data_IF_692164795943
#
_entry.id   IF_692164795943
#
_cell.length_a   1.000
_cell.length_b   1.000
_cell.length_c   1.000
_cell.angle_alpha   90.00
_cell.angle_beta   90.00
_cell.angle_gamma   90.00
#
_symmetry.space_group_name_H-M   'P 1'
#
loop_
_entity.id
_entity.type
_entity.pdbx_description
1 polymer ?
#
# COMPACT_ATOMS: atom_id res chain seq x y z
N UNK A 1 -12.78 -2.28 3.05
CA UNK A 1 -13.58 -3.10 3.39
C UNK A 1 -13.23 -4.41 4.25
N UNK A 2 -12.03 -5.14 3.59
CA UNK A 2 -11.12 -6.24 4.73
C UNK A 2 -11.94 -6.08 6.05
N UNK A 3 -11.01 -5.16 6.35
CA UNK A 3 -11.00 -4.79 8.22
C UNK A 3 -12.59 -4.86 8.91
N UNK A 4 -13.25 -4.16 7.69
CA UNK A 4 -14.86 -4.05 8.18
C UNK A 4 -15.31 -5.29 8.43
N UNK A 5 -15.18 -5.94 7.58
CA UNK A 5 -15.54 -7.42 7.00
C UNK A 5 -15.74 -8.13 8.69
N UNK A 6 -13.64 -8.67 8.34
CA UNK A 6 -13.35 -9.62 9.51
C UNK A 6 -14.16 -8.67 11.20
N UNK A 7 -13.77 -7.51 11.28
CA UNK A 7 -14.43 -7.08 12.77
C UNK A 7 -15.34 -6.92 13.01
N UNK A 8 -16.38 -7.56 12.35
CA UNK A 8 -17.91 -8.06 12.51
C UNK A 8 -17.95 -9.40 12.16
N UNK A 9 -16.84 -10.33 12.00
CA UNK A 9 -17.46 -11.54 11.79
C UNK A 9 -18.22 -11.41 10.26
N UNK A 10 -17.97 -10.44 9.42
CA UNK A 10 -18.61 -10.44 8.02
C UNK A 10 -17.76 -11.30 7.02
N UNK A 11 -18.17 -11.69 5.93
CA UNK A 11 -17.38 -11.92 4.66
C UNK A 11 -17.14 -11.00 3.75
N UNK A 12 -16.10 -10.96 3.38
CA UNK A 12 -15.24 -10.07 2.68
C UNK A 12 -15.63 -10.71 0.89
N UNK A 13 -16.06 -10.01 0.13
CA UNK A 13 -16.38 -11.00 -1.31
C UNK A 13 -15.32 -9.66 -2.65
N UNK A 14 -14.92 -10.59 -3.38
CA UNK A 14 -14.48 -10.28 -4.67
C UNK A 14 -15.13 -10.45 -5.61
N UNK A 15 -15.54 -8.89 -6.03
CA UNK A 15 -16.24 -9.24 -7.50
C UNK A 15 -15.61 -8.23 -8.74
N UNK A 16 -15.39 -9.22 -9.80
CA UNK A 16 -14.63 -7.94 -10.87
C UNK A 16 -15.91 -7.25 -11.46
N UNK A 17 -15.77 -5.93 -11.66
CA UNK A 17 -16.25 -5.64 -12.13
C UNK A 17 -15.80 -4.82 -13.65
N UNK A 18 -16.18 -5.65 -15.11
CA UNK A 18 -15.78 -5.41 -16.18
C UNK A 18 -16.57 -5.47 -17.16
N UNK A 19 -17.56 -4.74 -16.91
CA UNK A 19 -18.74 -3.88 -17.53
C UNK A 19 -18.50 -2.62 -18.83
N UNK A 20 -17.12 -2.32 -18.21
CA UNK A 20 -16.49 -0.84 -19.25
C UNK A 20 -15.31 -1.83 -20.28
N UNK A 21 -15.30 -2.20 -21.32
CA UNK A 21 -15.30 -3.34 -22.14
C UNK A 21 -14.09 -1.84 -22.84
N UNK A 22 -13.93 -0.86 -22.85
CA UNK A 22 -13.01 0.28 -23.49
C UNK A 22 -11.94 0.03 -22.87
N UNK A 23 -12.15 0.12 -20.96
CA UNK A 23 -11.05 0.24 -20.15
C UNK A 23 -10.41 -1.20 -19.93
N UNK A 24 -10.27 -2.32 -20.59
CA UNK A 24 -10.15 -3.34 -20.23
C UNK A 24 -8.74 -3.93 -19.86
N UNK A 25 -7.79 -3.63 -18.98
CA UNK A 25 -6.59 -4.44 -19.09
C UNK A 25 -5.98 -5.68 -19.14
N UNK A 26 -5.56 -6.30 -19.59
CA UNK A 26 -5.17 -7.35 -19.71
C UNK A 26 -4.13 -8.03 -18.42
N UNK A 27 -4.49 -9.02 -17.72
CA UNK A 27 -3.59 -9.58 -16.59
C UNK A 27 -4.06 -8.47 -15.37
N UNK A 28 -5.18 -7.20 -15.62
CA UNK A 28 -5.45 -6.65 -14.23
C UNK A 28 -6.21 -7.96 -12.81
N UNK A 29 -6.78 -8.93 -13.57
CA UNK A 29 -7.06 -9.67 -12.39
C UNK A 29 -6.20 -10.53 -11.08
N UNK A 30 -4.76 -10.98 -12.38
CA UNK A 30 -3.99 -11.74 -11.75
C UNK A 30 -3.42 -10.79 -10.35
N UNK A 31 -2.88 -9.02 -11.36
CA UNK A 31 -2.50 -8.30 -10.19
C UNK A 31 -3.42 -8.29 -8.86
N UNK A 32 -4.90 -8.33 -8.88
CA UNK A 32 -5.42 -8.24 -7.50
C UNK A 32 -4.97 -9.62 -6.63
N UNK A 33 -5.29 -10.84 -7.27
CA UNK A 33 -4.86 -11.74 -6.61
C UNK A 33 -3.70 -12.16 -6.30
N UNK A 34 -2.91 -11.69 -7.19
CA UNK A 34 -1.31 -11.34 -6.22
C UNK A 34 -1.40 -10.37 -5.30
N UNK A 35 -1.58 -9.31 -5.20
CA UNK A 35 -1.83 -8.32 -3.62
C UNK A 35 -2.12 -9.20 -2.93
N UNK A 36 -3.30 -9.35 -2.97
CA UNK A 36 -4.34 -10.11 -1.79
C UNK A 36 -3.76 -10.81 -1.58
N UNK A 37 -3.10 -12.22 -2.42
CA UNK A 37 -2.59 -13.12 -1.42
C UNK A 37 -1.17 -12.58 -0.86
N UNK A 38 -0.33 -11.75 -1.55
CA UNK A 38 0.88 -11.30 -0.44
C UNK A 38 0.31 -10.44 0.86
N UNK A 39 -0.50 -9.64 0.74
CA UNK A 39 -1.03 -9.15 1.67
C UNK A 39 -1.68 -9.88 2.90
N UNK A 40 -2.34 -11.29 3.16
CA UNK A 40 -2.60 -11.99 3.56
C UNK A 40 -4.51 -11.90 3.20
N UNK A 41 -4.62 -11.09 2.55
CA UNK A 41 -6.23 -10.49 2.71
C UNK A 41 -7.60 -11.13 1.83
N UNK A 42 -7.48 -12.40 2.77
CA UNK A 42 -8.12 -13.66 1.77
C UNK A 42 -9.53 -13.45 1.73
N UNK A 43 -9.99 -13.01 0.67
CA UNK A 43 -11.45 -13.30 0.25
C UNK A 43 -12.72 -14.45 0.63
N UNK A 44 -13.93 -14.60 1.29
CA UNK A 44 -14.27 -15.69 1.54
C UNK A 44 -15.30 -16.16 0.22
N UNK A 45 -15.32 -14.97 -0.52
CA UNK A 45 -16.03 -15.41 -1.76
C UNK A 45 -15.76 -14.75 -3.26
N UNK A 46 -14.98 -15.05 -4.24
CA UNK A 46 -15.46 -14.71 -5.72
C UNK A 46 -14.91 -15.68 -6.84
N UNK A 47 -14.25 -15.35 -7.80
CA UNK A 47 -14.14 -15.93 -8.90
C UNK A 47 -13.18 -17.05 -9.02
N UNK A 48 -12.94 -17.24 -8.29
CA UNK A 48 -11.31 -18.03 -7.89
C UNK A 48 -11.89 -18.76 -7.07
N UNK A 49 -12.76 -19.13 -6.12
CA UNK A 49 -13.32 -19.73 -5.02
C UNK A 49 -14.65 -20.17 -5.05
N UNK A 50 -15.32 -19.10 -5.81
CA UNK A 50 -16.88 -19.32 -5.90
C UNK A 50 -17.56 -18.63 -4.72
N UNK A 51 -19.01 -19.22 -4.45
CA UNK A 51 -20.14 -18.91 -3.20
C UNK A 51 -20.99 -18.53 -3.11
N UNK A 52 -21.77 -18.73 -2.42
CA UNK A 52 -23.42 -18.76 -2.55
C UNK A 52 -24.42 -17.51 -3.63
N UNK A 53 -23.21 -16.36 -3.76
CA UNK A 53 -23.84 -15.30 -4.37
C UNK A 53 -23.42 -15.28 -6.20
N UNK A 54 -22.25 -15.94 -6.65
CA UNK A 54 -21.79 -16.20 -8.42
C UNK A 54 -23.07 -16.02 -9.00
N UNK A 55 -22.61 -15.20 -10.13
CA UNK A 55 -21.07 -15.53 -10.73
C UNK A 55 -20.71 -14.10 -10.16
N UNK A 56 -18.99 -14.11 -9.71
CA UNK A 56 -18.91 -12.90 -9.21
C UNK A 56 -18.01 -12.24 -10.34
N UNK A 57 -18.48 -12.28 -11.53
CA UNK A 57 -17.71 -11.08 -12.69
C UNK A 57 -18.94 -10.56 -13.44
N UNK A 58 -19.08 -9.33 -13.55
CA UNK A 58 -20.16 -8.72 -14.21
C UNK A 58 -20.55 -9.38 -15.33
N UNK A 59 -19.67 -9.28 -16.37
CA UNK A 59 -20.04 -9.78 -17.87
C UNK A 59 -20.49 -11.04 -17.59
N UNK A 60 -20.59 -11.63 -16.92
CA UNK A 60 -21.27 -13.19 -16.63
C UNK A 60 -23.11 -13.15 -16.21
N UNK A 61 -23.08 -11.86 -15.75
CA UNK A 61 -24.37 -11.64 -15.03
C UNK A 61 -25.24 -10.63 -16.08
N UNK A 62 -24.84 -10.46 -17.34
CA UNK A 62 -26.10 -9.62 -18.60
C UNK A 62 -27.03 -9.69 -18.20
N UNK A 63 -27.91 -10.63 -18.11
CA UNK A 63 -29.37 -10.84 -18.47
C UNK A 63 -30.31 -10.70 -17.48
N UNK A 64 -28.81 -10.67 -16.25
CA UNK A 64 -29.78 -9.92 -14.73
C UNK A 64 -30.24 -8.46 -14.80
N UNK A 65 -29.32 -7.89 -15.57
CA UNK A 65 -29.49 -5.84 -15.32
C UNK A 65 -31.00 -5.43 -16.42
N UNK A 66 -30.79 -6.33 -17.44
CA UNK A 66 -31.52 -5.88 -18.34
C UNK A 66 -33.20 -6.08 -17.49
N UNK A 67 -33.47 -7.07 -16.87
CA UNK A 67 -35.10 -7.75 -15.79
C UNK A 67 -34.99 -6.55 -15.13
N UNK A 68 -34.18 -6.54 -14.08
CA UNK A 68 -34.35 -5.05 -13.50
C UNK A 68 -34.44 -3.44 -13.85
N UNK A 69 -33.72 -3.63 -14.69
CA UNK A 69 -33.75 -2.12 -15.63
C UNK A 69 -35.44 -2.13 -16.52
N UNK A 70 -35.92 -3.40 -16.46
CA UNK A 70 -37.61 -2.97 -17.45
C UNK A 70 -38.64 -3.28 -16.20
N UNK A 71 -38.37 -4.08 -14.67
CA UNK A 71 -38.61 -3.45 -13.90
C UNK A 71 -39.59 -2.39 -13.33
N UNK A 72 -37.80 -1.36 -12.91
CA UNK A 72 -37.83 0.16 -12.82
C UNK A 72 -38.47 0.96 -13.94
N UNK A 73 -39.01 0.30 -15.17
CA UNK A 73 -39.83 0.85 -16.26
C UNK A 73 -40.93 1.01 -16.16
N UNK A 74 -41.65 -0.11 -15.52
CA UNK A 74 -43.31 -0.99 -15.30
C UNK A 74 -43.42 0.29 -14.06
N UNK A 75 -42.14 0.14 -12.88
CA UNK A 75 -42.82 1.09 -11.65
C UNK A 75 -42.74 2.96 -11.70
N UNK A 76 -42.27 3.17 -13.15
CA UNK A 76 -42.59 4.38 -13.78
C UNK A 76 -41.37 5.18 -12.88
N UNK A 77 -40.24 4.22 -12.56
CA UNK A 77 -38.43 4.71 -12.39
C UNK A 77 -37.55 4.66 -13.38
N UNK A 78 -37.81 4.29 -14.40
CA UNK A 78 -36.89 4.84 -15.81
C UNK A 78 -38.07 4.68 -16.76
N UNK A 79 -37.17 4.84 -18.07
CA UNK A 79 -37.82 5.24 -19.34
C UNK A 79 -36.81 4.68 -20.25
N UNK A 80 -37.27 4.25 -21.55
CA UNK A 80 -36.87 4.76 -22.89
C UNK A 80 -36.37 5.78 -23.47
N UNK A 81 -34.47 6.00 -23.80
CA UNK A 81 -34.50 7.07 -24.49
C UNK A 81 -33.33 6.36 -25.65
N UNK A 82 -34.32 6.93 -26.81
CA UNK A 82 -33.65 7.17 -28.21
C UNK A 82 -32.57 7.82 -29.14
N UNK A 83 -32.48 9.14 -28.02
CA UNK A 83 -31.85 10.19 -28.27
C UNK A 83 -30.62 9.83 -28.95
N UNK A 84 -29.99 9.96 -30.55
CA UNK A 84 -28.56 9.87 -30.79
C UNK A 84 -27.59 10.68 -29.93
N UNK A 85 -26.25 10.32 -30.21
CA UNK A 85 -25.41 10.57 -30.23
C UNK A 85 -25.14 12.83 -30.14
N UNK A 86 -25.58 12.51 -32.02
CA UNK A 86 -25.68 14.18 -32.21
C UNK A 86 -26.18 14.36 -31.85
N UNK A 87 -27.65 14.41 -31.21
CA UNK A 87 -28.78 14.99 -30.57
C UNK A 87 -27.86 15.65 -29.14
N UNK A 88 -27.26 14.70 -28.30
CA UNK A 88 -27.19 14.65 -26.95
C UNK A 88 -25.39 16.28 -27.06
N UNK A 89 -24.99 15.40 -28.41
CA UNK A 89 -24.19 16.80 -28.02
C UNK A 89 -24.09 17.78 -28.64
N UNK A 90 -25.25 18.52 -29.09
CA UNK A 90 -26.11 19.60 -29.83
C UNK A 90 -26.38 20.09 -28.35
N UNK A 91 -26.75 19.16 -27.96
CA UNK A 91 -27.84 19.39 -26.55
C UNK A 91 -27.00 20.32 -25.45
N UNK A 92 -25.09 19.45 -25.20
CA UNK A 92 -24.12 20.41 -24.48
C UNK A 92 -23.90 21.41 -24.61
N UNK A 93 -23.85 21.62 -26.32
CA UNK A 93 -22.88 22.65 -26.79
C UNK A 93 -24.00 24.25 -26.74
N UNK A 94 -25.30 23.95 -26.76
CA UNK A 94 -26.17 25.00 -26.54
C UNK A 94 -26.80 25.09 -25.45
N UNK A 95 -25.46 24.88 -24.06
CA UNK A 95 -25.75 25.13 -22.76
C UNK A 95 -24.31 26.00 -22.36
N UNK A 96 -23.61 26.28 -23.08
CA UNK A 96 -22.22 26.80 -23.03
C UNK A 96 -22.45 28.14 -22.37
N UNK A 97 -23.19 28.41 -22.54
CA UNK A 97 -23.40 29.90 -21.67
C UNK A 97 -23.62 30.21 -19.83
N UNK A 98 -21.94 29.01 -19.27
CA UNK A 98 -21.70 29.25 -18.27
C UNK A 98 -22.22 28.52 -16.87
N UNK A 99 -23.05 27.51 -17.20
CA UNK A 99 -23.37 26.27 -16.20
C UNK A 99 -22.52 25.01 -16.34
N UNK A 100 -21.39 24.87 -15.53
CA UNK A 100 -20.75 23.38 -15.88
C UNK A 100 -21.48 22.27 -16.22
N UNK A 101 -22.57 22.10 -16.19
CA UNK A 101 -23.28 20.99 -16.09
C UNK A 101 -24.74 20.88 -16.95
N UNK A 102 -24.49 20.68 -18.20
CA UNK A 102 -25.68 20.39 -18.72
C UNK A 102 -26.39 19.26 -18.74
N UNK A 103 -27.65 19.13 -18.12
CA UNK A 103 -28.95 18.26 -18.01
C UNK A 103 -29.20 18.09 -18.89
N UNK A 104 -29.52 16.35 -19.06
CA UNK A 104 -30.52 15.98 -19.49
C UNK A 104 -31.88 16.64 -20.22
N UNK A 105 -32.61 17.12 -21.11
CA UNK A 105 -33.53 18.08 -21.31
C UNK A 105 -34.70 16.63 -21.44
N UNK A 106 -34.36 15.35 -20.94
CA UNK A 106 -35.75 14.47 -21.00
C UNK A 106 -36.77 14.64 -21.61
N UNK A 107 -36.21 14.50 -22.74
CA UNK A 107 -37.48 14.54 -24.30
C UNK A 107 -37.83 13.53 -24.33
N UNK A 108 -37.06 12.09 -24.65
CA UNK A 108 -37.70 11.12 -24.57
C UNK A 108 -38.33 10.45 -23.24
N UNK A 109 -38.84 11.31 -22.24
CA UNK A 109 -39.49 11.10 -21.35
C UNK A 109 -41.32 11.29 -21.86
N UNK A 110 -41.60 12.38 -22.22
CA UNK A 110 -42.59 12.65 -23.41
C UNK A 110 -43.04 11.71 -24.55
N UNK A 111 -42.09 10.81 -24.77
CA UNK A 111 -43.06 9.76 -26.01
C UNK A 111 -44.07 9.03 -25.04
N UNK A 112 -45.05 8.64 -26.14
CA UNK A 112 -46.45 8.51 -26.00
C UNK A 112 -45.78 6.76 -25.89
N UNK A 113 -46.67 5.89 -25.53
CA UNK A 113 -46.63 4.19 -24.94
C UNK A 113 -46.50 3.69 -26.92
N UNK A 114 -47.18 4.28 -27.21
CA UNK A 114 -47.21 4.04 -28.89
C UNK A 114 -46.53 4.60 -29.92
N UNK A 115 -45.18 5.54 -29.61
CA UNK A 115 -44.16 5.73 -30.13
C UNK A 115 -43.16 5.14 -29.58
N UNK A 116 -42.98 4.73 -27.95
CA UNK A 116 -41.91 3.88 -27.20
C UNK A 116 -42.00 2.16 -28.49
N UNK A 117 -43.10 1.68 -28.49
CA UNK A 117 -43.25 0.71 -28.86
C UNK A 117 -43.07 0.73 -30.46
N UNK A 118 -43.52 1.74 -31.14
CA UNK A 118 -43.01 1.86 -32.66
C UNK A 118 -41.77 1.92 -32.78
N UNK A 119 -40.88 2.76 -31.47
CA UNK A 119 -39.17 2.55 -31.70
C UNK A 119 -38.51 1.46 -31.34
N UNK A 120 -39.19 0.66 -30.56
CA UNK A 120 -38.58 -0.45 -30.23
C UNK A 120 -38.61 -1.54 -31.44
N UNK A 121 -40.35 -1.71 -31.70
CA UNK A 121 -40.25 -2.41 -33.06
C UNK A 121 -39.92 -2.23 -34.70
N UNK A 122 -39.21 -1.01 -34.69
CA UNK A 122 -38.11 -0.70 -35.91
C UNK A 122 -36.71 -0.97 -35.78
N UNK A 123 -36.55 -1.70 -33.85
CA UNK A 123 -35.27 -1.85 -33.92
C UNK A 123 -34.09 -0.44 -33.57
N UNK A 124 -34.56 0.53 -33.44
CA UNK A 124 -34.21 1.58 -32.71
C UNK A 124 -33.20 1.20 -31.79
N UNK A 125 -31.87 2.42 -32.05
CA UNK A 125 -30.88 2.00 -30.67
C UNK A 125 -31.64 2.55 -29.82
N UNK A 126 -31.32 2.44 -28.45
CA UNK A 126 -31.69 3.16 -27.45
C UNK A 126 -30.88 2.85 -25.84
N UNK A 127 -31.06 3.81 -24.87
CA UNK A 127 -30.30 3.32 -23.76
C UNK A 127 -31.97 3.37 -22.38
N UNK A 128 -31.67 2.61 -21.56
CA UNK A 128 -32.95 3.36 -20.22
C UNK A 128 -32.02 4.00 -19.39
N UNK A 129 -32.88 5.40 -18.90
CA UNK A 129 -32.37 5.96 -18.13
C UNK A 129 -33.20 6.07 -16.84
N UNK A 130 -32.95 6.37 -15.80
CA UNK A 130 -33.10 6.31 -13.97
C UNK A 130 -34.38 7.78 -14.46
N UNK A 131 -35.55 7.54 -13.79
CA UNK A 131 -36.36 8.72 -13.97
C UNK A 131 -35.95 9.46 -12.46
N UNK A 132 -35.01 10.83 -12.62
CA UNK A 132 -34.86 11.32 -11.32
C UNK A 132 -35.94 12.19 -10.36
N UNK A 133 -36.24 12.12 -9.45
CA UNK A 133 -37.47 13.09 -8.76
C UNK A 133 -37.09 14.52 -9.10
N UNK A 134 -37.69 15.83 -9.45
CA UNK A 134 -37.44 16.97 -9.65
C UNK A 134 -37.83 18.07 -8.44
N UNK A 135 -38.81 17.85 -7.45
CA UNK A 135 -38.73 18.47 -6.48
C UNK A 135 -38.31 17.71 -5.44
N UNK A 136 -38.79 18.36 -4.06
CA UNK A 136 -37.69 17.74 -2.53
C UNK A 136 -36.24 17.52 -2.80
N UNK A 137 -36.08 16.68 -1.74
CA UNK A 137 -34.76 16.43 -1.36
C UNK A 137 -34.34 15.05 -1.09
N UNK A 138 -33.38 14.29 -1.78
CA UNK A 138 -32.83 13.63 -0.97
C UNK A 138 -32.07 13.29 -0.44
N UNK A 139 -31.63 12.43 1.34
CA UNK A 139 -30.68 12.19 2.36
C UNK A 139 -30.88 11.00 2.47
N UNK A 140 -29.02 10.67 2.26
CA UNK A 140 -28.71 9.75 2.76
C UNK A 140 -27.55 9.78 4.28
N UNK A 141 -27.63 8.46 5.12
CA UNK A 141 -26.94 8.56 6.06
C UNK A 141 -25.20 7.94 5.86
N UNK A 142 -24.28 8.93 5.75
CA UNK A 142 -22.78 8.47 5.92
C UNK A 142 -22.21 8.35 6.98
N UNK A 143 -21.49 7.29 7.47
CA UNK A 143 -20.86 6.34 8.72
C UNK A 143 -19.83 7.53 9.19
N UNK A 144 -18.98 8.21 8.16
CA UNK A 144 -17.85 9.09 8.42
C UNK A 144 -18.18 10.55 8.53
N UNK A 145 -19.55 10.86 7.44
CA UNK A 145 -20.08 12.53 6.56
C UNK A 145 -20.79 12.42 7.39
N UNK A 146 -21.72 11.90 7.91
CA UNK A 146 -22.78 12.17 8.24
C UNK A 146 -24.11 12.39 7.35
N UNK A 147 -25.14 13.13 8.08
CA UNK A 147 -26.56 12.68 7.06
C UNK A 147 -26.26 14.14 6.09
N UNK A 148 -26.10 13.81 4.75
CA UNK A 148 -25.80 14.37 3.81
C UNK A 148 -27.04 14.28 2.78
N UNK A 149 -27.88 15.67 2.57
CA UNK A 149 -28.78 16.26 1.77
C UNK A 149 -29.09 16.64 0.69
N UNK A 150 -29.19 16.13 -0.26
CA UNK A 150 -29.19 17.01 -1.93
C UNK A 150 -30.60 17.46 -2.35
N UNK A 151 -30.39 18.37 -3.23
CA UNK A 151 -31.76 18.91 -3.89
C UNK A 151 -31.77 18.23 -4.68
N UNK A 152 -33.25 17.34 -5.23
CA UNK A 152 -33.36 16.62 -6.37
C UNK A 152 -33.58 17.03 -7.56
N UNK A 153 -33.58 18.57 -7.84
CA UNK A 153 -33.45 19.53 -9.01
C UNK A 153 -31.62 19.48 -9.65
N UNK A 154 -30.71 19.39 -8.59
CA UNK A 154 -29.57 19.13 -9.02
C UNK A 154 -29.27 18.00 -9.53
N UNK A 155 -30.00 16.76 -9.55
CA UNK A 155 -29.60 15.30 -10.21
C UNK A 155 -30.06 15.14 -11.41
N UNK A 156 -29.35 14.22 -12.26
CA UNK A 156 -29.51 14.42 -13.69
C UNK A 156 -29.89 12.95 -13.79
N UNK A 157 -30.77 12.52 -15.02
CA UNK A 157 -31.05 11.60 -15.07
C UNK A 157 -29.98 10.55 -15.66
N UNK A 158 -29.41 9.63 -14.91
CA UNK A 158 -28.36 8.99 -15.11
C UNK A 158 -28.99 7.65 -16.11
N UNK A 159 -28.30 7.31 -17.24
CA UNK A 159 -28.21 6.30 -17.85
C UNK A 159 -28.37 4.89 -16.97
N UNK A 160 -28.67 3.47 -16.84
CA UNK A 160 -28.89 2.48 -16.27
C UNK A 160 -28.52 1.06 -17.54
N UNK A 161 -28.73 1.28 -18.45
CA UNK A 161 -28.62 0.43 -19.69
C UNK A 161 -28.07 1.15 -20.45
N UNK A 162 -26.98 0.83 -21.19
CA UNK A 162 -26.42 1.58 -22.92
C UNK A 162 -26.73 1.01 -23.52
N UNK A 163 -26.47 0.91 -24.68
CA UNK A 163 -27.34 1.11 -26.21
C UNK A 163 -26.71 -0.79 -26.47
N UNK A 164 -25.23 -0.77 -26.08
CA UNK A 164 -24.75 -2.15 -26.63
C UNK A 164 -25.14 -3.21 -25.26
N UNK A 165 -26.55 -3.02 -24.44
CA UNK A 165 -26.90 -3.99 -23.66
C UNK A 165 -26.08 -4.08 -22.12
N UNK A 166 -24.90 -3.36 -22.41
CA UNK A 166 -24.32 -3.37 -20.86
C UNK A 166 -24.88 -2.71 -19.98
N UNK A 167 -24.80 -2.94 -18.51
CA UNK A 167 -25.25 -1.83 -17.63
C UNK A 167 -24.13 -0.45 -17.64
N UNK A 168 -24.72 0.06 -16.90
CA UNK A 168 -23.45 1.35 -16.40
C UNK A 168 -23.01 0.57 -14.91
N UNK A 169 -21.43 1.32 -14.59
CA UNK A 169 -21.13 0.97 -13.22
C UNK A 169 -22.09 1.00 -12.57
N UNK A 170 -22.85 2.67 -12.49
CA UNK A 170 -23.81 3.00 -11.00
C UNK A 170 -25.35 1.63 -11.15
N UNK A 171 -25.50 1.30 -12.20
CA UNK A 171 -26.46 0.27 -12.16
C UNK A 171 -26.25 -0.63 -11.64
N UNK A 172 -25.15 -1.50 -12.49
CA UNK A 172 -24.80 -2.63 -12.01
C UNK A 172 -24.41 -2.74 -10.58
N UNK A 173 -23.59 -2.24 -9.74
CA UNK A 173 -23.27 -2.24 -8.62
C UNK A 173 -24.22 -2.28 -7.49
N UNK A 174 -25.70 -1.81 -7.61
CA UNK A 174 -26.76 -1.42 -7.33
C UNK A 174 -27.19 -2.70 -6.80
N UNK A 175 -27.92 -2.89 -8.20
CA UNK A 175 -28.14 -4.70 -8.29
C UNK A 175 -27.20 -5.80 -7.94
N UNK A 176 -26.26 -5.86 -8.02
CA UNK A 176 -25.39 -6.93 -7.34
C UNK A 176 -25.13 -6.71 -5.61
N UNK A 177 -24.66 -5.36 -5.18
CA UNK A 177 -25.16 -5.40 -4.00
C UNK A 177 -26.07 -6.06 -3.34
N UNK A 178 -27.45 -5.35 -3.71
CA UNK A 178 -28.62 -6.27 -3.46
C UNK A 178 -28.94 -7.52 -3.49
N UNK A 179 -27.92 -8.67 -4.62
CA UNK A 179 -28.32 -9.57 -4.71
C UNK A 179 -27.45 -10.83 -4.11
N UNK A 180 -25.97 -9.78 -3.70
CA UNK A 180 -25.25 -10.54 -2.55
C UNK A 180 -24.78 -10.13 -1.27
N UNK A 181 -26.42 -9.54 -1.18
CA UNK A 181 -26.21 -9.39 0.39
C UNK A 181 -25.41 -8.74 0.91
N UNK A 182 -24.93 -7.21 0.34
CA UNK A 182 -23.93 -5.96 0.67
C UNK A 182 -24.43 -5.56 1.55
N UNK A 183 -23.87 -5.62 2.84
CA UNK A 183 -24.41 -4.99 3.48
C UNK A 183 -23.34 -3.30 3.79
N UNK A 184 -22.31 -3.63 3.37
CA UNK A 184 -21.48 -2.20 4.05
C UNK A 184 -20.94 -2.01 2.74
N UNK A 185 -21.41 -0.84 1.90
CA UNK A 185 -20.42 -0.25 0.94
C UNK A 185 -19.66 1.00 0.97
N UNK A 186 -18.06 0.29 0.49
CA UNK A 186 -16.86 1.26 1.31
C UNK A 186 -16.29 2.31 0.13
N UNK A 187 -16.01 3.24 -0.23
CA UNK A 187 -15.62 3.96 -1.20
C UNK A 187 -14.92 5.15 -1.29
N UNK A 188 -14.28 5.17 -2.25
CA UNK A 188 -13.75 6.96 -2.34
C UNK A 188 -14.54 7.97 -1.87
N UNK A 189 -14.37 9.39 -1.29
CA UNK A 189 -15.16 10.38 -0.96
C UNK A 189 -16.10 11.29 -2.71
N UNK A 190 -15.07 10.56 -3.53
CA UNK A 190 -15.27 11.13 -4.90
C UNK A 190 -17.16 10.52 -5.51
N UNK A 191 -17.40 9.54 -4.54
CA UNK A 191 -18.55 8.97 -4.88
C UNK A 191 -19.59 9.47 -4.23
N UNK A 192 -19.68 10.29 -3.06
CA UNK A 192 -20.50 11.04 -1.96
C UNK A 192 -21.55 11.85 -3.63
N UNK A 193 -21.02 12.44 -4.32
CA UNK A 193 -22.35 13.27 -5.62
C UNK A 193 -22.88 12.05 -5.87
N UNK A 194 -22.64 10.86 -6.11
CA UNK A 194 -23.79 9.98 -7.21
C UNK A 194 -24.15 8.95 -6.08
N UNK A 195 -23.97 9.29 -4.72
CA UNK A 195 -24.71 8.21 -3.59
C UNK A 195 -26.45 8.35 -3.42
N UNK A 196 -26.74 9.75 -3.56
CA UNK A 196 -28.04 9.76 -3.75
C UNK A 196 -28.73 9.09 -5.19
N UNK A 197 -28.33 9.17 -5.93
CA UNK A 197 -28.88 8.69 -7.35
C UNK A 197 -29.09 6.60 -6.75
N UNK A 198 -27.82 5.90 -6.01
CA UNK A 198 -27.69 4.91 -5.70
C UNK A 198 -28.72 4.41 -4.64
N UNK A 199 -29.19 5.86 -3.64
CA UNK A 199 -30.34 5.93 -2.77
C UNK A 199 -31.94 5.64 -3.37
N UNK A 200 -32.04 6.41 -4.45
CA UNK A 200 -33.47 6.54 -5.55
C UNK A 200 -33.40 5.36 -5.90
N UNK A 201 -32.45 4.22 -6.53
CA UNK A 201 -32.46 3.02 -7.34
C UNK A 201 -33.24 2.26 -5.85
N UNK A 202 -32.13 2.13 -4.97
CA UNK A 202 -32.49 1.00 -3.98
C UNK A 202 -34.13 1.69 -3.56
N UNK A 203 -34.47 2.66 -3.73
CA UNK A 203 -36.17 3.30 -3.09
C UNK A 203 -36.77 2.75 -3.95
N UNK A 204 -36.80 2.94 -5.28
CA UNK A 204 -37.66 2.69 -6.26
C UNK A 204 -38.01 1.28 -6.69
N UNK A 205 -36.62 0.05 -5.74
CA UNK A 205 -37.32 -0.85 -6.15
C UNK A 205 -37.76 -1.59 -4.91
N UNK A 206 -37.89 -0.23 -3.52
CA UNK A 206 -38.37 -0.82 -1.85
C UNK A 206 -37.48 -1.69 -1.58
N UNK A 207 -36.07 -1.51 -1.91
CA UNK A 207 -34.97 -2.43 -0.85
C UNK A 207 -34.28 -1.31 0.09
N UNK A 208 -34.03 -2.47 1.01
CA UNK A 208 -33.35 -1.35 2.25
C UNK A 208 -31.69 -0.57 1.97
N UNK A 209 -31.21 0.09 1.84
CA UNK A 209 -30.33 0.34 1.23
C UNK A 209 -28.90 0.26 2.39
N UNK A 210 -27.56 -0.58 1.68
CA UNK A 210 -26.91 -0.69 2.64
C UNK A 210 -26.10 0.37 3.17
N UNK A 211 -25.29 0.60 4.78
CA UNK A 211 -24.42 0.97 5.17
C UNK A 211 -23.24 1.92 4.57
N UNK A 212 -23.32 3.21 4.16
CA UNK A 212 -22.35 3.98 3.15
C UNK A 212 -21.46 4.43 3.88
N UNK A 213 -19.83 4.16 3.92
CA UNK A 213 -18.82 4.80 4.47
C UNK A 213 -18.06 5.21 3.30
N UNK A 214 -17.83 6.60 3.22
CA UNK A 214 -17.01 6.88 2.01
C UNK A 214 -15.48 7.65 3.10
N UNK A 215 -14.79 7.27 2.28
CA UNK A 215 -13.12 7.41 2.96
C UNK A 215 -12.52 8.68 2.13
N UNK A 216 -11.98 9.39 3.10
CA UNK A 216 -11.21 10.51 1.98
C UNK A 216 -10.23 10.08 1.06
N UNK A 217 -9.49 10.81 0.28
CA UNK A 217 -8.44 10.22 -0.62
C UNK A 217 -7.13 10.27 0.13
N UNK A 218 -6.19 9.35 0.10
CA UNK A 218 -4.90 9.53 0.48
C UNK A 218 -3.90 10.37 -0.64
N UNK A 219 -3.52 11.19 0.42
CA UNK A 219 -2.94 12.72 -1.02
C UNK A 219 -1.51 12.26 -0.73
N UNK A 220 -0.65 12.71 -1.57
CA UNK A 220 0.62 12.83 -2.05
C UNK A 220 1.10 14.28 -0.93
N UNK A 221 0.72 15.14 -1.26
CA UNK A 221 1.19 16.07 -0.42
C UNK A 221 -0.80 16.77 -0.10
N UNK A 222 -0.47 18.80 0.75
CA UNK A 222 -1.34 19.22 1.05
C UNK A 222 -2.59 19.48 -0.24
N UNK A 223 -2.29 19.59 -1.50
CA UNK A 223 -2.95 19.70 -2.79
C UNK A 223 -3.11 18.53 -3.46
N UNK A 224 -2.44 17.58 -3.45
CA UNK A 224 -2.18 17.01 -4.71
C UNK A 224 -2.69 15.09 -3.94
N UNK A 225 -3.65 14.85 -4.90
CA UNK A 225 -3.46 13.08 -4.56
C UNK A 225 -2.48 11.98 -4.91
N UNK A 226 -2.72 11.63 -4.14
CA UNK A 226 -1.52 9.98 -4.95
C UNK A 226 -2.14 9.70 -6.21
N UNK A 227 -0.98 9.43 -6.90
CA UNK A 227 -1.64 9.03 -8.58
C UNK A 227 -0.20 8.62 -9.02
N UNK A 228 -0.67 7.24 -9.50
CA UNK A 228 0.31 6.43 -10.54
C UNK A 228 0.80 7.45 -11.55
N UNK A 229 -0.17 8.19 -11.87
CA UNK A 229 0.55 8.91 -13.30
C UNK A 229 1.40 10.79 -13.06
N UNK A 230 1.64 10.93 -11.70
CA UNK A 230 2.45 11.67 -11.48
C UNK A 230 3.86 10.88 -10.41
N UNK A 231 4.11 9.51 -10.91
CA UNK A 231 5.31 8.66 -10.30
C UNK A 231 5.07 8.42 -8.83
N UNK A 232 3.68 8.27 -8.10
CA UNK A 232 3.47 8.00 -7.28
C UNK A 232 3.58 6.61 -7.01
N UNK A 233 4.49 5.54 -6.06
CA UNK A 233 4.35 4.13 -6.19
C UNK A 233 2.81 3.36 -5.52
N UNK A 234 3.34 2.59 -6.46
CA UNK A 234 2.44 1.36 -6.18
C UNK A 234 2.50 0.31 -5.10
N UNK A 235 1.62 -0.41 -5.15
CA UNK A 235 1.97 -1.99 -3.97
C UNK A 235 3.22 -2.54 -4.55
N UNK A 236 3.35 -2.91 -5.37
CA UNK A 236 4.31 -3.48 -6.16
C UNK A 236 6.11 -2.94 -6.72
N UNK A 237 5.36 -1.79 -6.98
CA UNK A 237 7.04 -0.98 -6.73
C UNK A 237 7.44 -0.76 -5.25
N UNK A 238 6.41 -0.50 -3.88
CA UNK A 238 6.88 -1.04 -2.56
C UNK A 238 7.87 -2.08 -2.36
N UNK A 239 6.86 -3.44 -2.68
CA UNK A 239 7.52 -5.05 -2.26
C UNK A 239 9.12 -4.79 -3.17
N UNK A 240 9.15 -4.06 -4.79
CA UNK A 240 9.98 -4.54 -5.50
C UNK A 240 11.09 -3.19 -4.38
N UNK A 241 10.77 -2.03 -3.72
CA UNK A 241 11.83 -1.76 -3.08
C UNK A 241 12.19 -1.87 -1.90
N UNK A 242 11.98 -3.33 -1.82
CA UNK A 242 12.05 -4.41 -0.41
C UNK A 242 11.31 -4.22 0.94
N UNK A 243 10.13 -3.33 0.77
CA UNK A 243 9.13 -3.20 1.43
C UNK A 243 8.03 -4.53 2.11
N UNK A 244 8.29 -4.93 3.38
CA UNK A 244 7.06 -5.94 3.31
C UNK A 244 5.70 -5.67 3.18
N UNK A 245 4.92 -6.73 2.66
CA UNK A 245 3.52 -6.76 2.82
C UNK A 245 3.24 -6.25 4.12
N UNK A 246 2.97 -6.94 4.87
CA UNK A 246 2.49 -6.50 6.18
C UNK A 246 3.04 -4.98 6.77
N UNK A 247 4.03 -4.98 6.34
CA UNK A 247 4.04 -3.45 6.97
C UNK A 247 3.53 -2.08 6.24
N UNK A 248 3.47 -2.57 4.81
CA UNK A 248 2.42 -2.07 4.11
C UNK A 248 1.15 -1.85 4.35
N UNK A 249 0.44 -3.17 4.82
CA UNK A 249 -0.81 -3.47 5.09
C UNK A 249 -1.26 -2.78 6.31
N UNK A 250 -0.18 -2.78 7.97
CA UNK A 250 -0.37 -1.75 8.36
C UNK A 250 -0.39 -0.39 8.64
N UNK A 251 0.58 0.21 7.45
CA UNK A 251 0.35 1.57 7.27
C UNK A 251 -0.63 1.87 6.70
N UNK A 252 -0.83 1.56 5.25
CA UNK A 252 -2.47 1.75 4.69
C UNK A 252 -3.60 2.19 6.24
N UNK A 253 -3.60 1.34 6.79
CA UNK A 253 -4.99 0.92 7.77
C UNK A 253 -4.80 2.22 8.42
N UNK A 254 -3.80 2.74 9.25
CA UNK A 254 -3.67 4.02 9.93
C UNK A 254 -3.46 5.03 8.98
N UNK A 255 -3.19 5.05 7.48
CA UNK A 255 -3.96 6.37 6.75
C UNK A 255 -5.36 6.62 6.83
N UNK A 256 -6.38 5.92 7.35
CA UNK A 256 -7.48 6.29 7.32
C UNK A 256 -7.93 6.03 8.83
N UNK A 257 -7.60 5.51 9.81
CA UNK A 257 -8.33 4.85 10.97
C UNK A 257 -7.18 5.55 11.83
N UNK A 258 -7.58 5.34 13.06
CA UNK A 258 -7.09 5.95 14.03
C UNK A 258 -7.58 4.39 16.04
N UNK A 259 -6.61 4.07 15.97
CA UNK A 259 -6.89 3.19 17.28
C UNK A 259 -7.09 3.81 18.19
N UNK A 260 -7.82 3.10 19.51
CA UNK A 260 -7.69 3.95 20.84
C UNK A 260 -6.96 3.75 21.55
N UNK A 261 -5.73 3.31 21.03
CA UNK A 261 -4.72 3.53 21.97
C UNK A 261 -3.62 4.15 20.84
N UNK A 262 -2.55 4.70 21.35
CA UNK A 262 -0.81 4.95 20.80
C UNK A 262 -0.25 3.80 19.88
N UNK A 263 -0.76 3.04 19.72
CA UNK A 263 -0.13 1.69 19.05
C UNK A 263 -0.27 1.73 17.61
N UNK A 264 0.87 1.82 16.67
CA UNK A 264 1.29 2.01 15.44
C UNK A 264 1.59 0.21 15.10
N UNK A 265 2.19 -0.23 15.76
CA UNK A 265 2.55 -1.45 14.86
C UNK A 265 1.47 -2.83 14.87
N UNK A 266 0.93 -3.33 14.08
CA UNK A 266 -0.06 -4.40 13.58
C UNK A 266 0.14 -5.54 13.60
N UNK A 267 0.04 -6.62 13.74
CA UNK A 267 -0.12 -8.01 12.95
C UNK A 267 -2.04 -7.21 12.34
N UNK A 268 -1.49 -8.41 11.38
CA UNK A 268 -3.20 -8.11 10.29
C UNK A 268 -4.06 -9.12 11.31
N UNK A 269 -4.10 -9.99 11.42
CA UNK A 269 -4.72 -10.64 13.29
C UNK A 269 -5.18 -9.36 14.17
N UNK A 270 -4.36 -8.47 14.75
CA UNK A 270 -4.63 -7.78 15.75
C UNK A 270 -5.61 -6.38 15.08
N UNK A 271 -5.44 -5.99 13.65
CA UNK A 271 -6.08 -5.18 13.19
C UNK A 271 -7.45 -5.69 12.72
N UNK A 272 -7.53 -7.08 12.30
CA UNK A 272 -9.05 -7.96 12.26
C UNK A 272 -9.59 -7.69 13.81
N UNK A 273 -9.16 -7.54 15.15
CA UNK A 273 -9.43 -7.49 15.98
C UNK A 273 -9.90 -6.26 16.94
N UNK A 274 -9.00 -5.74 16.39
CA UNK A 274 -9.11 -3.91 17.12
C UNK A 274 -9.48 -3.14 16.35
N UNK A 275 -9.99 -3.14 15.18
CA UNK A 275 -10.01 -2.21 13.86
C UNK A 275 -11.74 -2.01 14.76
N UNK A 276 -12.04 -1.05 14.70
CA UNK A 276 -13.76 -0.60 14.19
C UNK A 276 -13.96 0.80 13.69
N UNK A 277 -15.25 0.76 13.18
CA UNK A 277 -15.65 2.03 12.04
C UNK A 277 -15.37 2.96 12.26
N UNK A 278 -16.00 3.31 13.99
CA UNK A 278 -15.85 5.06 14.44
C UNK A 278 -14.35 5.54 14.56
N UNK A 279 -13.43 4.59 14.53
CA UNK A 279 -11.92 5.14 14.42
C UNK A 279 -12.24 5.99 13.13
N UNK A 280 -12.62 5.74 11.83
CA UNK A 280 -12.08 6.53 11.00
C UNK A 280 -12.10 7.81 10.38
N UNK A 281 -11.28 8.37 9.89
CA UNK A 281 -11.21 9.69 10.08
C UNK A 281 -11.53 10.58 8.52
N UNK A 282 -12.51 11.36 8.78
CA UNK A 282 -13.04 12.20 8.29
C UNK A 282 -11.97 13.06 7.00
N UNK A 283 -10.76 13.24 7.70
CA UNK A 283 -9.73 14.41 7.16
C UNK A 283 -8.96 13.54 6.03
N UNK A 284 -8.77 13.63 4.80
CA UNK A 284 -7.46 13.00 3.88
C UNK A 284 -6.07 13.52 4.54
N UNK A 285 -5.46 11.84 4.61
CA UNK A 285 -4.59 12.08 5.19
C UNK A 285 -3.24 11.86 4.15
N UNK A 286 -1.53 12.73 4.50
CA UNK A 286 -1.01 12.16 3.49
C UNK A 286 -0.11 11.31 3.74
N UNK A 287 0.37 10.41 2.70
CA UNK A 287 1.21 9.41 2.53
C UNK A 287 2.64 10.00 2.73
N UNK A 288 3.25 9.61 3.85
CA UNK A 288 4.41 10.17 4.33
C UNK A 288 5.58 8.15 4.36
N UNK A 289 6.36 8.66 3.43
CA UNK A 289 7.31 7.78 3.07
C UNK A 289 8.01 7.62 3.92
N UNK A 290 8.41 8.53 5.20
CA UNK A 290 9.31 8.46 6.38
C UNK A 290 9.08 7.21 7.35
N UNK A 291 7.83 7.59 7.04
CA UNK A 291 7.01 7.31 8.52
C UNK A 291 6.80 5.69 7.85
N UNK A 292 6.05 4.90 6.59
CA UNK A 292 6.37 3.62 6.26
C UNK A 292 7.70 2.80 6.36
N UNK A 293 8.50 3.50 6.06
CA UNK A 293 9.88 3.35 5.84
C UNK A 293 10.49 2.81 7.48
N UNK A 294 9.99 3.65 8.50
CA UNK A 294 10.39 3.66 9.90
C UNK A 294 9.50 2.10 10.34
N UNK A 295 8.19 2.25 9.95
CA UNK A 295 7.29 0.90 9.97
C UNK A 295 8.15 -0.12 9.79
N UNK A 296 8.33 0.08 8.14
CA UNK A 296 9.08 -1.42 7.80
C UNK A 296 10.07 -1.57 8.55
N UNK A 297 10.97 -0.92 8.96
CA UNK A 297 12.23 -1.04 9.72
C UNK A 297 12.07 -2.14 11.44
N UNK A 298 11.00 -1.29 11.96
CA UNK A 298 9.98 -2.03 13.00
C UNK A 298 9.87 -3.46 12.75
N UNK A 299 9.07 -3.63 11.49
CA UNK A 299 8.08 -5.15 11.54
C UNK A 299 9.68 -5.85 11.24
N UNK A 300 10.65 -5.55 10.19
CA UNK A 300 12.12 -6.55 9.76
C UNK A 300 13.04 -6.60 11.60
N UNK A 301 12.96 -5.92 12.49
CA UNK A 301 13.59 -5.81 13.82
C UNK A 301 12.54 -6.61 14.52
N UNK A 302 11.22 -6.71 14.53
CA UNK A 302 10.72 -7.29 15.90
C UNK A 302 10.46 -9.01 15.75
N UNK A 303 10.96 -9.67 13.73
CA UNK A 303 11.11 -10.87 13.16
C UNK A 303 11.39 -11.62 14.13
N UNK A 304 11.44 -13.02 14.14
CA UNK A 304 12.41 -13.90 14.57
C UNK A 304 13.66 -14.04 13.61
N UNK A 305 14.85 -14.25 14.27
CA UNK A 305 15.58 -14.40 13.39
C UNK A 305 16.00 -15.60 12.20
N UNK A 306 15.27 -16.16 12.45
CA UNK A 306 14.84 -17.50 11.79
C UNK A 306 14.15 -16.77 10.55
N UNK A 307 13.20 -16.66 10.45
CA UNK A 307 12.29 -15.83 9.31
C UNK A 307 12.65 -14.81 8.30
N UNK A 308 13.53 -14.31 9.18
CA UNK A 308 14.49 -12.94 8.77
C UNK A 308 15.74 -13.94 7.84
N UNK A 309 16.14 -14.56 8.45
CA UNK A 309 17.48 -15.07 7.55
C UNK A 309 17.12 -15.57 6.15
N UNK A 310 15.84 -16.72 6.28
CA UNK A 310 14.79 -17.22 5.13
C UNK A 310 14.48 -16.18 4.30
N UNK A 311 14.42 -14.88 4.96
CA UNK A 311 13.85 -14.16 3.87
C UNK A 311 15.15 -13.09 3.09
N UNK A 312 15.82 -12.90 3.89
CA UNK A 312 16.90 -12.11 3.47
C UNK A 312 18.33 -12.98 2.46
N UNK A 313 18.37 -14.37 2.89
CA UNK A 313 19.31 -15.15 2.16
C UNK A 313 19.45 -15.16 0.47
N UNK A 314 18.66 -14.95 -0.02
CA UNK A 314 19.15 -14.55 -1.53
C UNK A 314 19.63 -13.13 -2.06
N UNK A 315 19.36 -11.97 -1.09
CA UNK A 315 20.03 -11.04 -1.57
C UNK A 315 21.07 -11.35 -0.74
N UNK A 316 21.47 -11.83 0.57
CA UNK A 316 22.75 -12.12 0.89
C UNK A 316 23.86 -12.88 0.17
N UNK A 317 22.75 -13.84 -0.44
CA UNK A 317 24.28 -14.88 -1.40
C UNK A 317 23.97 -14.23 -2.39
N UNK A 318 23.37 -13.35 -3.22
CA UNK A 318 23.57 -11.99 -4.00
C UNK A 318 24.78 -11.30 -4.05
N UNK A 319 24.96 -10.50 -2.82
CA UNK A 319 25.49 -9.80 -2.29
C UNK A 319 27.15 -9.98 -2.20
N UNK A 320 27.00 -11.32 -1.20
CA UNK A 320 28.78 -11.65 -0.80
C UNK A 320 28.83 -13.07 -1.80
N UNK A 321 30.07 -12.85 -2.27
CA UNK A 321 30.74 -13.92 -3.36
C UNK A 321 31.61 -14.84 -2.34
N UNK A 322 31.85 -14.27 -1.02
CA UNK A 322 32.71 -14.88 -0.06
C UNK A 322 31.82 -16.09 0.71
N UNK A 323 31.92 -17.20 0.19
CA UNK A 323 31.17 -18.51 0.81
C UNK A 323 31.62 -19.07 2.08
N UNK A 324 32.90 -18.83 2.31
CA UNK A 324 33.37 -18.85 3.67
C UNK A 324 32.66 -18.33 5.21
N UNK A 325 32.00 -17.18 4.41
CA UNK A 325 31.70 -16.03 5.81
C UNK A 325 29.92 -16.79 6.00
N UNK A 326 30.33 -16.85 7.41
CA UNK A 326 28.12 -16.95 7.97
C UNK A 326 27.33 -16.08 7.89
N UNK A 327 26.31 -16.18 6.38
CA UNK A 327 25.33 -15.35 6.66
C UNK A 327 24.54 -15.26 7.25
N UNK A 328 23.91 -16.03 7.79
CA UNK A 328 23.12 -16.36 9.80
C UNK A 328 23.57 -14.97 10.59
N UNK A 329 25.14 -15.04 10.78
CA UNK A 329 25.74 -14.17 11.86
C UNK A 329 25.52 -12.63 11.24
N UNK A 330 25.84 -12.56 10.02
CA UNK A 330 25.53 -10.91 9.13
C UNK A 330 23.76 -11.00 9.06
N UNK A 331 23.11 -11.45 8.92
CA UNK A 331 21.80 -11.63 8.91
C UNK A 331 21.66 -10.82 9.93
N UNK A 332 21.78 -11.45 11.14
CA UNK A 332 21.30 -11.45 13.09
C UNK A 332 22.08 -10.20 13.14
N UNK A 333 23.13 -9.00 12.35
CA UNK A 333 23.46 -7.92 12.89
C UNK A 333 22.81 -6.94 11.59
N UNK A 334 22.49 -7.46 10.88
CA UNK A 334 21.43 -6.50 9.60
C UNK A 334 19.87 -5.96 10.12
N UNK A 335 19.45 -7.41 10.70
CA UNK A 335 18.14 -7.02 10.93
C UNK A 335 17.39 -5.83 11.92
N UNK A 336 18.51 -5.61 12.80
CA UNK A 336 18.59 -4.47 13.83
C UNK A 336 19.30 -2.90 13.31
N UNK A 337 19.08 -2.98 11.90
CA UNK A 337 19.75 -1.62 11.29
C UNK A 337 19.02 -1.46 10.14
N UNK A 338 18.20 -2.53 9.26
CA UNK A 338 17.42 -2.36 7.88
C UNK A 338 16.30 -1.67 8.02
N UNK A 339 16.16 -0.74 7.32
CA UNK A 339 14.89 0.03 6.56
C UNK A 339 13.81 -0.67 6.05
N UNK A 340 14.84 -1.41 4.83
CA UNK A 340 13.80 -2.16 3.57
C UNK A 340 15.04 -3.09 3.25
N UNK A 341 14.75 -4.34 2.63
CA UNK A 341 15.25 -5.29 2.38
C UNK A 341 16.55 -4.87 0.97
N UNK A 342 16.17 -4.04 0.42
CA UNK A 342 17.24 -3.36 -0.46
C UNK A 342 18.15 -3.12 0.01
N UNK A 343 18.32 -2.67 0.90
CA UNK A 343 19.52 -1.98 1.53
C UNK A 343 20.59 -3.29 2.08
N UNK A 344 20.43 -4.40 2.08
CA UNK A 344 21.37 -5.63 2.06
C UNK A 344 22.33 -5.59 1.43
N UNK A 345 22.32 -5.17 0.06
CA UNK A 345 23.52 -5.38 -0.44
C UNK A 345 24.94 -4.07 -0.33
N UNK A 346 24.29 -2.70 0.06
CA UNK A 346 25.05 -1.34 0.72
C UNK A 346 25.47 -1.90 1.78
N UNK A 347 24.92 -2.74 2.67
CA UNK A 347 25.15 -2.65 3.36
C UNK A 347 26.26 -4.17 4.17
N UNK A 348 26.44 -4.76 2.87
CA UNK A 348 27.41 -6.25 3.33
C UNK A 348 28.36 -6.34 2.55
N UNK A 349 28.79 -4.81 1.44
CA UNK A 349 29.71 -5.12 0.29
C UNK A 349 30.80 -5.45 0.88
N UNK A 350 31.23 -4.57 1.62
CA UNK A 350 32.60 -4.21 2.73
C UNK A 350 32.81 -5.60 3.41
N UNK A 351 32.33 -6.99 3.29
CA UNK A 351 32.34 -8.36 4.03
C UNK A 351 33.43 -8.99 2.83
N UNK A 352 33.31 -8.41 1.42
CA UNK A 352 33.75 -8.82 0.31
C UNK A 352 35.17 -8.52 0.10
N UNK A 353 35.36 -7.48 0.46
CA UNK A 353 36.38 -6.76 -0.05
C UNK A 353 36.73 -5.54 0.42
N UNK A 354 37.71 -5.18 1.13
CA UNK A 354 37.49 -3.90 2.22
C UNK A 354 37.56 -2.61 0.80
N UNK A 355 36.56 -1.46 0.97
CA UNK A 355 36.51 -0.51 0.25
C UNK A 355 37.42 0.52 0.49
N UNK A 356 37.71 1.13 -0.71
CA UNK A 356 38.66 2.04 -0.73
C UNK A 356 38.42 3.49 0.22
N UNK A 357 38.83 4.05 1.26
CA UNK A 357 38.18 5.10 2.03
C UNK A 357 39.43 5.96 2.55
N UNK A 358 38.79 7.11 2.92
CA UNK A 358 39.54 8.31 3.65
C UNK A 358 39.97 8.19 4.92
N UNK A 359 41.19 8.47 5.04
CA UNK A 359 41.52 8.69 6.61
C UNK A 359 40.52 9.48 7.92
N UNK A 360 39.79 10.01 7.34
CA UNK A 360 39.07 10.98 7.76
C UNK A 360 37.51 10.17 8.60
N UNK A 361 37.24 9.52 7.89
CA UNK A 361 36.40 8.02 8.62
C UNK A 361 36.72 7.62 10.19
N UNK A 362 38.40 7.85 10.63
CA UNK A 362 38.82 7.87 11.73
C UNK A 362 38.70 8.93 12.85
N UNK A 363 38.14 9.56 12.40
CA UNK A 363 38.19 10.93 13.54
C UNK A 363 36.52 11.55 13.10
N UNK A 364 36.31 11.10 15.39
CA UNK A 364 34.66 11.01 15.29
C UNK A 364 34.69 12.01 16.39
N UNK A 365 34.23 13.16 16.27
CA UNK A 365 33.78 14.12 18.43
C UNK A 365 33.30 13.16 18.91
N UNK A 366 32.52 12.51 18.78
CA UNK A 366 31.72 11.82 19.85
C UNK A 366 32.58 10.73 20.67
N UNK A 367 32.93 9.92 19.75
CA UNK A 367 33.96 9.02 20.05
C UNK A 367 35.49 9.37 20.83
N UNK A 368 35.84 10.93 20.46
CA UNK A 368 36.41 11.26 20.87
C UNK A 368 38.11 11.10 19.93
N UNK A 369 37.83 10.88 18.90
CA UNK A 369 39.23 10.31 18.17
C UNK A 369 39.76 11.23 17.08
N UNK A 370 40.81 11.03 16.91
CA UNK A 370 42.10 12.02 16.04
C UNK A 370 42.82 10.90 14.78
N UNK A 371 43.30 11.12 13.97
CA UNK A 371 44.11 9.96 13.20
C UNK A 371 45.30 9.92 14.31
N UNK A 372 45.66 10.81 14.71
CA UNK A 372 46.65 10.21 15.54
C UNK A 372 46.25 9.05 16.81
N UNK A 373 45.29 9.30 17.42
CA UNK A 373 44.88 8.69 18.10
C UNK A 373 44.24 7.11 17.68
N UNK A 374 43.72 7.73 16.59
CA UNK A 374 42.95 6.14 15.85
C UNK A 374 44.15 5.49 15.42
N UNK A 375 45.62 5.99 14.85
CA UNK A 375 46.97 4.61 14.29
C UNK A 375 47.45 4.71 16.04
N UNK A 376 47.63 5.41 17.00
CA UNK A 376 47.97 4.61 18.10
C UNK A 376 47.44 3.17 18.85
N UNK A 377 45.88 3.66 18.55
CA UNK A 377 44.80 2.85 19.10
C UNK A 377 45.27 0.99 18.23
N UNK A 378 45.24 1.62 16.79
CA UNK A 378 45.23 0.23 16.00
C UNK A 378 46.72 -0.69 16.10
N UNK A 379 48.25 0.38 16.49
CA UNK A 379 49.34 0.00 16.79
C UNK A 379 48.92 -0.77 18.03
N UNK A 380 47.93 -0.60 18.94
CA UNK A 380 48.09 -1.37 20.47
C UNK A 380 47.07 -2.43 20.42
N UNK A 381 45.88 -2.43 19.28
CA UNK A 381 45.28 -3.30 18.95
C UNK A 381 46.17 -4.53 18.07
N UNK A 382 46.73 -4.62 17.52
CA UNK A 382 47.00 -5.63 16.26
C UNK A 382 48.05 -6.62 17.13
N UNK A 383 49.03 -6.53 18.02
CA UNK A 383 49.52 -7.47 18.99
C UNK A 383 48.91 -8.22 19.82
N UNK A 384 47.66 -7.52 20.54
CA UNK A 384 46.88 -8.25 20.96
C UNK A 384 46.03 -9.19 20.36
N UNK A 385 45.40 -8.86 19.18
CA UNK A 385 44.26 -9.99 18.80
C UNK A 385 45.47 -10.50 17.89
N UNK A 386 46.36 -10.55 17.19
CA UNK A 386 47.86 -11.62 16.83
C UNK A 386 48.01 -12.48 17.94
N UNK A 387 47.68 -12.40 19.10
CA UNK A 387 48.04 -12.94 20.04
C UNK A 387 47.10 -14.15 20.32
N UNK A 388 45.66 -13.72 20.27
CA UNK A 388 44.38 -14.74 20.07
C UNK A 388 44.31 -15.82 19.95
N UNK A 389 44.50 -16.90 20.61
CA UNK A 389 44.63 -18.47 19.99
C UNK A 389 43.56 -18.56 19.89
N UNK A 390 41.64 -18.10 20.26
CA UNK A 390 40.32 -18.43 19.93
C UNK A 390 39.84 -17.31 19.70
N UNK A 391 39.12 -17.48 18.78
CA UNK A 391 38.99 -16.20 17.31
C UNK A 391 37.57 -16.20 17.43
N UNK A 392 36.65 -15.47 18.80
CA UNK A 392 35.42 -15.60 18.66
C UNK A 392 34.77 -14.27 19.16
N UNK A 393 34.21 -13.94 18.97
CA UNK A 393 33.61 -12.68 19.33
C UNK A 393 34.08 -12.02 20.77
N UNK A 394 33.59 -13.23 21.82
CA UNK A 394 34.22 -13.14 23.56
C UNK A 394 35.15 -12.77 23.63
N UNK A 395 36.05 -13.41 22.93
CA UNK A 395 37.44 -13.51 23.04
C UNK A 395 37.95 -12.40 22.81
N UNK A 396 37.34 -11.69 21.58
CA UNK A 396 37.81 -10.78 20.94
C UNK A 396 37.56 -9.21 21.58
N UNK A 397 35.86 -9.52 22.73
CA UNK A 397 35.53 -8.57 23.50
C UNK A 397 36.63 -8.25 24.39
N UNK A 398 36.61 -9.48 25.00
CA UNK A 398 37.33 -9.35 26.64
C UNK A 398 38.88 -8.64 26.21
N UNK A 399 39.27 -9.00 25.49
CA UNK A 399 40.94 -8.83 24.47
C UNK A 399 40.95 -7.05 24.48
N UNK A 400 40.25 -6.56 23.69
CA UNK A 400 40.07 -4.95 23.79
C UNK A 400 39.83 -4.61 24.60
N UNK A 401 38.58 -5.02 25.48
CA UNK A 401 38.39 -4.58 26.28
C UNK A 401 39.24 -4.46 27.50
N UNK A 402 39.97 -5.28 27.67
CA UNK A 402 41.13 -5.24 28.70
C UNK A 402 42.13 -4.59 28.11
N UNK A 403 42.85 -4.56 26.87
CA UNK A 403 43.51 -3.32 26.12
C UNK A 403 42.92 -1.69 26.49
N UNK A 404 41.38 -1.47 26.68
CA UNK A 404 40.98 -0.03 26.87
C UNK A 404 41.64 0.26 28.04
N UNK A 405 41.50 -0.92 29.36
CA UNK A 405 41.89 -0.64 30.61
C UNK A 405 43.27 -0.42 30.91
N UNK A 406 44.05 -1.39 30.34
CA UNK A 406 45.43 -1.34 30.68
C UNK A 406 46.22 0.25 29.48
N UNK A 407 45.17 0.92 29.07
CA UNK A 407 45.58 1.86 28.61
C UNK A 407 44.61 3.60 29.12
N UNK A 408 44.21 2.92 29.68
CA UNK A 408 42.92 3.99 30.46
C UNK A 408 42.40 4.96 29.45
N UNK A 409 42.24 4.54 28.46
CA UNK A 409 41.49 5.45 27.73
C UNK A 409 39.71 4.95 27.22
N UNK A 410 38.98 5.67 26.93
CA UNK A 410 37.57 5.78 26.44
C UNK A 410 37.26 4.26 25.43
N UNK A 411 36.09 3.52 25.52
CA UNK A 411 35.98 2.05 25.09
C UNK A 411 36.21 2.70 23.34
N UNK A 412 35.04 3.71 23.32
CA UNK A 412 35.47 4.21 21.76
C UNK A 412 36.86 4.98 21.19
N UNK A 413 37.70 5.02 21.63
CA UNK A 413 39.00 5.36 21.29
C UNK A 413 39.51 4.12 20.46
N UNK A 414 39.72 3.21 21.01
CA UNK A 414 39.81 1.86 20.62
C UNK A 414 38.84 1.09 19.58
N UNK A 415 37.62 0.88 20.17
CA UNK A 415 36.85 0.49 19.06
C UNK A 415 36.22 1.20 17.70
N UNK A 416 36.18 2.31 17.77
CA UNK A 416 35.93 3.08 16.81
C UNK A 416 37.10 2.70 15.64
N UNK A 417 38.18 3.30 16.12
CA UNK A 417 39.39 2.91 14.89
C UNK A 417 39.60 1.07 14.46
N UNK A 418 39.42 0.38 15.12
CA UNK A 418 39.09 -0.81 14.88
C UNK A 418 37.97 -1.25 14.06
N UNK A 419 36.78 -0.80 14.42
CA UNK A 419 35.37 -1.08 13.21
C UNK A 419 36.25 -0.29 12.17
N UNK A 420 36.51 1.12 11.79
CA UNK A 420 36.95 1.57 10.55
C UNK A 420 37.36 1.24 10.09
N UNK A 421 38.80 0.77 10.56
CA UNK A 421 40.05 -0.30 9.70
C UNK A 421 39.43 -2.08 9.51
N UNK A 422 38.25 -2.24 10.06
CA UNK A 422 37.57 -3.78 9.19
C UNK A 422 36.86 -3.13 8.34
N UNK A 423 35.78 -2.45 8.45
CA UNK A 423 34.90 -1.96 7.53
C UNK A 423 34.96 -0.76 6.35
N UNK A 424 35.95 -0.15 6.76
CA UNK A 424 36.31 0.92 5.68
C UNK A 424 34.89 1.83 5.43
N UNK A 425 33.80 1.92 6.05
CA UNK A 425 32.46 2.56 6.47
C UNK A 425 32.73 3.55 7.28
N UNK A 426 31.56 4.28 6.80
CA UNK A 426 31.05 5.38 8.61
C UNK A 426 30.37 4.94 8.55
N UNK A 427 29.11 3.71 7.95
CA UNK A 427 28.73 3.15 8.90
C UNK A 427 28.51 1.66 9.35
N UNK A 428 28.35 0.58 9.87
CA UNK A 428 28.70 -0.95 9.52
C UNK A 428 27.26 -1.39 10.28
N UNK A 429 26.91 -2.43 9.86
CA UNK A 429 25.96 -2.95 10.60
C UNK A 429 26.25 -3.59 12.33
N UNK A 430 27.49 -4.00 11.94
CA UNK A 430 28.37 -4.23 13.88
C UNK A 430 29.54 -3.33 14.25
N UNK A 431 29.10 -3.98 15.29
CA UNK A 431 31.12 -3.16 16.16
C UNK A 431 32.27 -4.33 15.48
N UNK A 432 32.88 -3.39 16.29
CA UNK A 432 34.43 -3.85 15.92
C UNK A 432 34.48 -5.56 16.46
N UNK A 433 33.99 -6.12 17.35
CA UNK A 433 33.97 -7.40 17.42
C UNK A 433 33.40 -8.22 16.55
N UNK A 434 31.91 -7.66 16.77
CA UNK A 434 30.94 -8.92 15.35
C UNK A 434 32.06 -9.15 14.09
N UNK A 435 32.19 -7.95 13.57
CA UNK A 435 32.69 -7.58 12.38
C UNK A 435 34.01 -8.51 12.09
N UNK A 436 35.24 -8.79 13.50
CA UNK A 436 35.94 -9.29 13.41
C UNK A 436 35.84 -11.04 13.53
N UNK A 437 34.93 -10.94 14.48
CA UNK A 437 34.35 -12.66 14.30
C UNK A 437 33.70 -12.85 12.57
N UNK A 438 33.29 -12.41 12.46
CA UNK A 438 32.77 -12.85 11.10
C UNK A 438 33.63 -12.95 9.78
N UNK A 439 34.41 -11.66 9.43
CA UNK A 439 36.04 -11.74 8.72
C UNK A 439 36.90 -12.68 9.40
N UNK A 440 37.09 -13.13 10.30
CA UNK A 440 37.89 -13.82 10.76
C UNK A 440 39.34 -13.25 11.33
N UNK A 441 40.50 -14.00 11.66
CA UNK A 441 41.27 -13.34 12.45
C UNK A 441 42.21 -12.90 10.95
N UNK A 442 42.71 -13.48 10.11
CA UNK A 442 43.45 -13.15 8.90
C UNK A 442 42.94 -12.08 8.26
N UNK A 443 41.85 -12.46 7.65
CA UNK A 443 41.42 -10.80 7.20
C UNK A 443 40.75 -9.56 8.11
N UNK A 444 40.81 -9.78 9.45
CA UNK A 444 40.79 -8.51 10.36
C UNK A 444 42.16 -8.35 10.74
N UNK A 445 43.33 -9.11 10.91
CA UNK A 445 44.74 -8.73 11.07
C UNK A 445 44.90 -7.55 9.81
N UNK A 446 44.73 -8.25 8.46
CA UNK A 446 45.10 -7.31 7.29
C UNK A 446 44.75 -6.18 6.84
N UNK A 447 43.05 -6.12 7.60
CA UNK A 447 42.60 -4.69 7.34
C UNK A 447 43.27 -3.95 8.06
N UNK A 448 43.32 -4.32 9.44
CA UNK A 448 43.87 -3.27 10.71
C UNK A 448 45.29 -3.13 10.09
N UNK A 449 46.39 -3.81 9.67
CA UNK A 449 47.28 -3.26 8.80
C UNK A 449 47.21 -2.37 7.95
N UNK A 450 46.51 -2.68 6.78
CA UNK A 450 45.84 -1.62 6.01
C UNK A 450 45.68 -0.42 6.65
N UNK A 451 44.66 -0.01 7.85
CA UNK A 451 44.44 1.02 8.37
C UNK A 451 45.54 1.67 8.79
N UNK A 452 46.46 0.77 9.25
CA UNK A 452 47.46 1.67 10.07
C UNK A 452 48.85 2.28 8.97
N UNK A 453 48.96 1.90 7.83
CA UNK A 453 49.25 2.25 6.48
C UNK A 453 49.12 3.33 6.18
N UNK A 454 47.42 3.14 6.02
CA UNK A 454 46.99 4.14 5.41
C UNK A 454 46.68 5.89 6.30
N UNK A 455 46.89 5.56 7.48
CA UNK A 455 47.33 6.07 8.94
C UNK A 455 48.59 6.96 8.85
N UNK A 456 49.68 6.28 8.83
CA UNK A 456 51.31 6.81 8.73
C UNK A 456 51.39 7.63 7.13
N UNK A 457 50.38 7.20 5.96
CA UNK A 457 50.88 8.07 5.12
C UNK A 457 50.36 9.54 5.17
N UNK A 458 49.67 9.67 6.34
CA UNK A 458 48.84 10.91 6.10
C UNK A 458 49.55 12.11 7.07
N UNK A 459 50.23 11.29 8.50
CA UNK A 459 50.72 11.61 9.63
C UNK A 459 51.82 11.79 9.38
#
# INVERSE_FOLDING_TARGET
EYLIAKSQNGKFILRIEDTDQERFVEGATEIIYNTLNMTGLKHDEGPDIGGEYGPYIQSQRMGIYMDYAKELIEKGNAYYCFCTKERLDALKSSNDKGDAFSKYDRHCLTLSQEEIQKNLDAGMPFVIRQKMPTEGTTTFHDVVYGDITVENAELDDQILMKADGFPTYNFANVIDDHLMKITHVVRGSEYLSSTPKYKLLYDAFGWESPIYVHLPAVMRDAHNKLSKRHGDKSFEDLISEGYLPEAVVNYIALLGWSPSDNKEIFSLKELEQCFNISGLSKSPSIFDMKKLTWLNGEYIKNMDTESFYILAENRLKNAIKNTTLDLKKIATLLQKRLETLNDIPRLVDFFDSLPEYSTDLYVHKKMKTTEEIALSSLKAALPVLENLSDWTESNIHDALMSLVQTLGIKNGQLLWPVRTALSGEPTSPGGAMELADILGKEESLKRIKIGIEKLQNVL
#
